data_IF_560321211750
#
_entry.id   IF_560321211750
#
_cell.length_a   1.000
_cell.length_b   1.000
_cell.length_c   1.000
_cell.angle_alpha   90.00
_cell.angle_beta   90.00
_cell.angle_gamma   90.00
#
_symmetry.space_group_name_H-M   'P 1'
#
loop_
_entity.id
_entity.type
_entity.pdbx_description
1 polymer ?
#
# COMPACT_ATOMS: atom_id res chain seq x y z
N UNK A 1 27.58 -6.63 56.43
CA UNK A 1 27.25 -7.05 55.63
C UNK A 1 25.63 -6.21 55.50
N UNK A 2 24.66 -6.13 56.17
CA UNK A 2 24.05 -5.70 56.40
C UNK A 2 23.54 -4.07 55.85
N UNK A 3 24.78 -2.89 56.22
CA UNK A 3 24.52 -2.02 56.54
C UNK A 3 24.81 -1.54 54.26
N UNK A 4 25.60 -2.38 54.01
CA UNK A 4 26.20 -2.39 52.16
C UNK A 4 24.88 -2.21 51.63
N UNK A 5 23.86 -3.52 51.69
CA UNK A 5 22.82 -3.70 51.15
C UNK A 5 21.97 -2.35 51.12
N UNK A 6 21.58 -1.87 52.14
CA UNK A 6 20.38 -0.85 52.48
C UNK A 6 21.31 0.69 51.72
N UNK A 7 22.43 0.69 51.59
CA UNK A 7 23.28 2.29 50.89
C UNK A 7 23.38 1.55 49.00
N UNK A 8 22.82 0.67 49.22
CA UNK A 8 22.56 0.55 47.16
C UNK A 8 20.82 1.12 46.84
N UNK A 9 20.26 0.98 48.07
CA UNK A 9 18.66 0.87 47.79
C UNK A 9 18.79 2.09 47.34
N UNK A 10 19.25 3.47 47.43
CA UNK A 10 18.15 4.89 47.49
C UNK A 10 19.23 5.11 45.76
N UNK A 11 20.17 4.14 45.29
CA UNK A 11 20.64 4.21 43.50
C UNK A 11 19.71 3.37 42.71
N UNK A 12 19.18 2.38 43.37
CA UNK A 12 18.33 1.49 42.81
C UNK A 12 16.81 1.93 42.86
N UNK A 13 16.52 3.16 43.54
CA UNK A 13 15.21 3.71 42.75
C UNK A 13 15.50 4.91 41.80
N UNK A 14 16.15 5.54 41.11
CA UNK A 14 15.73 6.41 40.13
C UNK A 14 16.57 5.60 39.05
N UNK A 15 16.78 4.14 39.19
CA UNK A 15 17.12 2.80 37.88
C UNK A 15 15.72 2.29 37.72
N UNK A 16 14.81 1.92 38.79
CA UNK A 16 13.57 1.74 38.72
C UNK A 16 12.89 2.44 38.20
N UNK A 17 13.03 3.67 38.60
CA UNK A 17 11.65 4.54 37.97
C UNK A 17 12.51 4.84 36.46
N UNK A 18 13.47 5.16 35.83
CA UNK A 18 14.12 5.08 34.85
C UNK A 18 13.50 3.84 33.89
N UNK A 19 13.10 2.68 34.26
CA UNK A 19 13.06 1.39 33.75
C UNK A 19 11.79 1.40 33.44
N UNK A 20 10.73 1.51 34.03
CA UNK A 20 9.35 2.00 34.68
C UNK A 20 8.94 2.90 33.42
N UNK A 21 9.71 3.91 33.21
CA UNK A 21 8.93 5.32 32.46
C UNK A 21 9.60 4.48 31.12
N UNK A 22 10.50 3.93 30.56
CA UNK A 22 10.99 3.12 29.38
C UNK A 22 10.09 2.05 29.06
N UNK A 23 9.88 1.34 29.86
CA UNK A 23 8.59 0.20 29.59
C UNK A 23 7.77 0.56 29.14
N UNK A 24 7.43 1.55 29.73
CA UNK A 24 5.78 2.34 29.59
C UNK A 24 5.55 3.01 28.60
N UNK A 25 6.89 3.57 28.02
CA UNK A 25 6.49 4.28 26.84
C UNK A 25 7.02 3.64 25.42
N UNK A 26 7.39 2.35 25.47
CA UNK A 26 7.30 1.38 24.85
C UNK A 26 6.11 0.24 24.27
N UNK A 27 5.10 0.30 25.77
CA UNK A 27 4.15 -0.41 25.79
C UNK A 27 2.98 0.72 25.13
N UNK A 28 3.13 1.97 25.62
CA UNK A 28 1.97 2.93 24.98
C UNK A 28 2.30 3.06 23.75
N UNK A 29 3.91 3.24 23.07
CA UNK A 29 4.05 3.18 21.65
C UNK A 29 3.71 1.93 20.50
N UNK A 30 3.75 0.74 21.07
CA UNK A 30 3.24 -0.51 20.70
C UNK A 30 1.51 -0.48 20.71
N UNK A 31 1.15 -0.18 21.85
CA UNK A 31 -0.59 -0.13 22.07
C UNK A 31 -1.25 0.83 20.88
N UNK A 32 -0.77 2.36 21.39
CA UNK A 32 -0.76 3.51 19.82
C UNK A 32 -0.59 3.25 18.36
N UNK A 33 0.18 2.13 17.85
CA UNK A 33 0.80 1.92 16.18
C UNK A 33 -0.74 0.69 16.46
N UNK A 34 -1.13 -0.31 17.27
CA UNK A 34 -2.35 -1.23 17.14
C UNK A 34 -3.87 -0.49 16.64
N UNK A 35 -3.83 0.39 17.27
CA UNK A 35 -4.77 1.55 17.32
C UNK A 35 -5.39 2.08 15.53
N UNK A 36 -3.91 2.72 15.54
CA UNK A 36 -3.53 3.20 14.31
C UNK A 36 -4.33 2.30 13.18
N UNK A 37 -3.46 1.22 13.33
CA UNK A 37 -3.81 0.43 11.81
C UNK A 37 -5.43 -0.33 12.24
N UNK A 38 -6.02 -0.52 13.29
CA UNK A 38 -7.10 -0.94 13.14
C UNK A 38 -7.88 0.29 12.98
N UNK A 39 -7.22 1.63 13.00
CA UNK A 39 -8.93 2.84 11.97
C UNK A 39 -8.42 2.89 11.08
N UNK A 40 -7.25 2.44 10.15
CA UNK A 40 -7.28 2.53 8.59
C UNK A 40 -7.63 1.30 8.12
N UNK A 41 -7.77 -0.41 9.14
CA UNK A 41 -8.09 -1.46 8.11
C UNK A 41 -9.42 -1.11 8.03
N UNK A 42 -9.58 -2.27 6.72
CA UNK A 42 -11.13 -2.16 6.45
C UNK A 42 -10.94 -0.33 5.21
N UNK A 43 -10.19 0.17 4.77
CA UNK A 43 -10.96 1.52 4.60
C UNK A 43 -9.72 1.20 3.39
N UNK A 44 -10.83 2.06 2.03
CA UNK A 44 -9.98 1.57 0.56
C UNK A 44 -8.72 2.15 0.49
N UNK A 45 -7.51 1.41 0.00
CA UNK A 45 -6.28 2.06 -0.28
C UNK A 45 -5.34 2.14 0.97
N UNK A 46 -5.95 1.35 2.04
CA UNK A 46 -4.91 1.53 3.74
C UNK A 46 -3.73 0.09 3.05
N UNK A 47 -4.07 -0.37 2.38
CA UNK A 47 -2.33 -1.18 2.01
C UNK A 47 -1.26 -0.28 1.01
N UNK A 48 -2.25 0.95 0.34
CA UNK A 48 -0.90 1.39 -0.76
C UNK A 48 -0.20 2.61 0.17
N UNK A 49 -1.60 2.73 1.09
CA UNK A 49 -0.72 3.64 2.14
C UNK A 49 0.40 3.99 2.92
N UNK A 50 0.31 2.79 3.65
CA UNK A 50 0.85 1.69 4.45
C UNK A 50 2.46 1.55 3.50
N UNK A 51 2.35 1.13 2.28
CA UNK A 51 3.68 0.63 1.12
C UNK A 51 4.15 2.00 0.91
N UNK A 52 3.47 3.35 0.73
CA UNK A 52 4.22 4.64 0.50
C UNK A 52 4.69 4.82 1.67
N UNK A 53 4.65 4.51 2.98
CA UNK A 53 5.74 5.30 3.66
C UNK A 53 6.84 4.37 4.13
N UNK A 54 6.71 3.35 3.73
CA UNK A 54 8.00 1.75 3.66
C UNK A 54 9.25 2.85 3.27
N UNK A 55 10.07 2.36 4.15
CA UNK A 55 11.87 3.09 3.88
C UNK A 55 11.81 1.62 2.70
N UNK A 56 12.92 2.62 2.07
CA UNK A 56 13.17 1.49 0.55
C UNK A 56 13.10 1.79 -0.90
N UNK A 57 13.63 1.30 -1.69
CA UNK A 57 13.75 1.78 -3.59
C UNK A 57 12.24 0.94 -3.85
N UNK A 58 10.75 1.36 -2.82
CA UNK A 58 9.66 1.29 -3.16
C UNK A 58 8.50 2.18 -4.49
N UNK A 59 8.23 1.78 -5.46
CA UNK A 59 7.61 2.48 -6.34
C UNK A 59 6.12 1.83 -6.13
N UNK A 60 5.09 2.59 -5.24
CA UNK A 60 3.42 2.33 -5.45
C UNK A 60 2.45 3.27 -6.40
N UNK A 61 2.05 2.43 -6.77
CA UNK A 61 1.30 3.02 -7.92
C UNK A 61 -0.83 2.39 -7.53
N UNK A 62 -1.09 3.06 -6.98
CA UNK A 62 -2.51 2.85 -6.02
C UNK A 62 -3.26 2.52 -7.15
N UNK A 63 -4.19 1.83 -6.95
CA UNK A 63 -5.84 1.77 -7.77
C UNK A 63 -5.30 1.48 -8.94
N UNK A 64 -4.64 0.22 -9.61
CA UNK A 64 -4.64 0.49 -11.06
C UNK A 64 -5.30 -0.59 -11.57
N UNK A 65 -6.16 -1.04 -10.69
CA UNK A 65 -8.18 -1.77 -10.83
C UNK A 65 -8.61 -1.75 -9.93
N UNK A 66 -9.53 -1.50 -10.24
CA UNK A 66 -10.97 -1.76 -9.03
C UNK A 66 -12.16 -2.00 -10.04
N UNK A 67 -13.30 -2.57 -8.96
CA UNK A 67 -14.90 -3.06 -9.37
C UNK A 67 -15.57 -2.17 -8.44
N UNK A 68 -17.14 -2.31 -8.69
CA UNK A 68 -17.79 -1.44 -8.04
C UNK A 68 -18.16 -1.67 -6.48
N UNK A 69 -17.63 -2.70 -6.16
CA UNK A 69 -17.85 -3.44 -5.25
C UNK A 69 -16.48 -2.92 -4.58
N UNK A 70 -16.00 -1.87 -4.67
CA UNK A 70 -14.38 -1.73 -3.94
C UNK A 70 -13.50 -2.53 -3.46
N UNK A 71 -13.38 -3.90 -4.71
CA UNK A 71 -12.11 -4.51 -4.89
C UNK A 71 -11.19 -3.54 -5.81
N UNK A 72 -10.26 -3.39 -4.98
CA UNK A 72 -9.12 -2.54 -5.68
C UNK A 72 -7.70 -2.87 -5.60
N UNK A 73 -7.08 -3.02 -6.56
CA UNK A 73 -5.67 -3.77 -6.88
C UNK A 73 -4.78 -2.41 -6.87
N UNK A 74 -4.00 -2.60 -6.37
CA UNK A 74 -2.25 -1.74 -5.91
C UNK A 74 -1.04 -2.35 -7.02
N UNK A 75 -0.80 -2.03 -7.46
CA UNK A 75 0.89 -2.29 -7.83
C UNK A 75 2.05 -1.75 -7.04
N UNK A 76 2.93 -2.34 -6.34
CA UNK A 76 4.34 -1.56 -5.94
C UNK A 76 5.49 -2.82 -6.56
N UNK A 77 6.02 -1.77 -6.96
CA UNK A 77 7.39 -2.18 -7.59
C UNK A 77 8.78 -2.21 -6.77
N UNK A 78 9.41 -3.15 -6.56
CA UNK A 78 10.68 -3.55 -5.37
C UNK A 78 11.63 -4.25 -6.34
N UNK A 79 12.60 -4.51 -5.27
CA UNK A 79 13.33 -5.23 -5.44
C UNK A 79 12.76 -6.87 -5.50
N UNK A 80 11.76 -7.48 -5.05
CA UNK A 80 11.30 -8.18 -5.16
C UNK A 80 10.54 -8.82 -6.69
N UNK A 81 10.56 -7.72 -7.68
CA UNK A 81 9.81 -7.57 -9.25
C UNK A 81 8.47 -7.08 -8.67
N UNK A 82 7.52 -7.30 -9.17
CA UNK A 82 6.17 -6.77 -9.25
C UNK A 82 5.28 -7.38 -8.14
N UNK A 83 4.69 -6.28 -6.84
CA UNK A 83 4.01 -7.07 -6.25
C UNK A 83 2.43 -6.32 -6.22
N UNK A 84 1.71 -7.36 -6.50
CA UNK A 84 0.06 -6.92 -6.58
C UNK A 84 -0.67 -7.26 -5.45
N UNK A 85 -1.08 -5.98 -4.74
CA UNK A 85 -1.83 -6.13 -3.73
C UNK A 85 -3.40 -5.60 -3.74
N UNK A 86 -4.18 -6.50 -3.37
CA UNK A 86 -5.62 -6.30 -3.27
C UNK A 86 -6.29 -6.21 -2.38
N UNK A 87 -7.29 -5.26 -2.30
CA UNK A 87 -7.88 -4.73 -1.13
C UNK A 87 -9.29 -5.56 -1.60
N UNK A 88 -9.95 -5.97 -0.90
CA UNK A 88 -11.45 -6.54 -0.90
C UNK A 88 -11.71 -7.52 -0.87
N UNK A 89 -12.98 -8.05 -1.14
CA UNK A 89 -13.57 -9.43 -1.58
C UNK A 89 -12.78 -10.58 -2.18
N UNK A 90 -12.31 -11.78 -1.50
CA UNK A 90 -11.17 -13.01 -2.31
C UNK A 90 -11.78 -12.56 -3.84
N UNK A 91 -13.38 -13.58 -4.14
CA UNK A 91 -14.24 -13.76 -5.36
C UNK A 91 -14.02 -12.40 -6.21
N UNK A 92 -13.71 -10.75 -5.63
CA UNK A 92 -13.41 -9.31 -6.48
C UNK A 92 -12.41 -9.96 -7.31
N UNK A 93 -11.20 -10.08 -6.47
CA UNK A 93 -9.94 -9.73 -6.39
C UNK A 93 -9.22 -10.65 -7.68
N UNK A 94 -10.28 -12.01 -7.58
CA UNK A 94 -9.09 -12.69 -8.00
C UNK A 94 -9.23 -12.79 -9.60
N UNK A 95 -10.37 -12.02 -10.34
CA UNK A 95 -10.58 -11.54 -11.65
C UNK A 95 -9.45 -10.37 -11.92
N UNK A 96 -10.01 -9.61 -10.93
CA UNK A 96 -8.91 -8.16 -10.70
C UNK A 96 -7.08 -8.71 -11.22
N UNK A 97 -7.08 -9.24 -10.53
CA UNK A 97 -5.60 -9.57 -10.26
C UNK A 97 -4.62 -10.31 -11.52
N UNK A 98 -5.65 -11.64 -11.77
CA UNK A 98 -5.38 -12.32 -13.05
C UNK A 98 -5.18 -11.34 -14.14
N UNK A 99 -6.28 -10.39 -14.38
CA UNK A 99 -6.05 -9.76 -15.37
C UNK A 99 -5.18 -8.60 -15.61
N UNK A 100 -4.71 -7.80 -14.53
CA UNK A 100 -3.29 -7.00 -13.55
C UNK A 100 -2.21 -8.02 -14.41
N UNK A 101 -1.72 -9.16 -13.81
CA UNK A 101 -0.84 -10.31 -14.23
C UNK A 101 -0.59 -10.26 -15.52
N UNK A 102 -1.85 -10.52 -16.27
CA UNK A 102 -1.66 -10.86 -17.83
C UNK A 102 -0.99 -9.52 -18.60
N UNK A 103 -1.54 -8.54 -17.99
CA UNK A 103 -0.89 -7.25 -18.57
C UNK A 103 0.11 -6.65 -18.24
N UNK A 104 1.03 -6.76 -16.95
CA UNK A 104 2.03 -6.63 -16.52
C UNK A 104 2.90 -7.77 -16.99
N UNK A 105 2.50 -9.23 -17.16
CA UNK A 105 3.39 -10.15 -18.16
C UNK A 105 4.40 -10.13 -19.03
N UNK A 106 3.04 -9.37 -19.79
CA UNK A 106 3.43 -8.83 -21.42
C UNK A 106 4.37 -7.79 -21.18
N UNK A 107 5.17 -7.39 -20.34
CA UNK A 107 5.41 -5.93 -20.42
C UNK A 107 6.89 -6.36 -19.79
N UNK A 108 6.58 -6.69 -18.42
CA UNK A 108 7.54 -6.99 -17.45
C UNK A 108 8.19 -8.89 -17.95
N UNK A 109 8.38 -8.77 -18.82
CA UNK A 109 8.96 -10.37 -19.09
C UNK A 109 10.08 -10.96 -18.36
N UNK A 110 9.68 -12.19 -17.63
CA UNK A 110 11.26 -12.52 -16.96
C UNK A 110 11.18 -12.03 -15.35
N UNK A 111 10.20 -11.05 -15.18
CA UNK A 111 10.24 -10.49 -14.01
C UNK A 111 9.40 -11.15 -12.77
N UNK A 112 9.42 -11.50 -11.56
CA UNK A 112 8.50 -11.85 -10.76
C UNK A 112 7.44 -11.59 -10.64
N UNK A 113 5.98 -11.88 -9.92
CA UNK A 113 4.74 -11.09 -9.77
C UNK A 113 4.46 -11.93 -9.03
N UNK A 114 3.95 -11.22 -7.57
CA UNK A 114 3.92 -11.99 -6.40
C UNK A 114 2.28 -11.03 -6.76
N UNK A 115 1.38 -11.96 -5.82
CA UNK A 115 -0.07 -11.78 -5.45
C UNK A 115 0.03 -11.37 -4.03
N UNK A 116 -0.64 -10.33 -2.92
CA UNK A 116 -1.22 -10.65 -1.66
C UNK A 116 -2.23 -10.04 -1.68
N UNK A 117 -3.21 -10.31 -0.99
CA UNK A 117 -4.29 -10.01 -0.78
C UNK A 117 -4.13 -9.63 1.24
N UNK A 118 -4.59 -8.21 1.06
CA UNK A 118 -4.61 -7.61 2.47
C UNK A 118 -6.38 -8.15 3.00
N UNK A 119 -6.58 -8.27 4.02
CA UNK A 119 -7.73 -8.05 4.85
C UNK A 119 -7.25 -9.57 6.14
N UNK A 120 -8.46 -9.47 7.20
CA UNK A 120 -8.11 -10.11 8.27
C UNK A 120 -9.00 -11.46 7.83
N UNK A 121 -9.66 -12.26 7.08
CA UNK A 121 -10.00 -13.82 6.75
C UNK A 121 -8.72 -14.42 6.25
N UNK A 122 -9.36 -15.75 6.40
CA UNK A 122 -8.36 -16.80 6.35
C UNK A 122 -7.79 -16.64 4.88
N UNK A 123 -6.39 -17.06 4.82
CA UNK A 123 -5.24 -16.55 3.37
C UNK A 123 -4.96 -15.29 2.88
N UNK A 124 -5.66 -14.33 3.89
CA UNK A 124 -4.81 -13.09 3.56
C UNK A 124 -4.11 -12.32 4.59
N UNK A 125 -3.23 -11.42 4.42
CA UNK A 125 -2.68 -10.64 4.63
C UNK A 125 -3.13 -9.69 5.57
N UNK A 126 -2.98 -9.50 7.38
CA UNK A 126 -3.17 -8.41 8.19
C UNK A 126 -2.65 -7.38 7.75
N UNK A 127 -3.26 -6.44 7.52
CA UNK A 127 -2.37 -4.79 7.13
C UNK A 127 -1.72 -4.84 8.10
N UNK A 128 -1.38 -5.21 9.42
CA UNK A 128 0.28 -4.75 10.25
C UNK A 128 1.32 -5.88 9.91
N UNK A 129 1.15 -6.65 9.33
CA UNK A 129 1.68 -7.67 8.58
C UNK A 129 2.16 -7.15 7.03
N UNK A 130 1.84 -6.46 6.43
CA UNK A 130 2.09 -6.27 5.25
C UNK A 130 3.31 -6.15 4.60
N UNK A 131 3.77 -4.55 5.69
CA UNK A 131 5.35 -4.23 5.61
C UNK A 131 6.20 -5.45 6.00
N UNK A 132 5.91 -5.93 6.98
CA UNK A 132 7.14 -7.40 7.16
C UNK A 132 7.32 -8.36 6.14
N UNK A 133 5.93 -8.46 5.82
CA UNK A 133 5.60 -9.71 4.86
C UNK A 133 6.69 -9.22 3.63
N UNK A 134 6.02 -7.95 2.77
CA UNK A 134 6.89 -7.35 1.36
C UNK A 134 8.92 -7.67 1.99
N UNK A 135 9.11 -7.00 3.37
CA UNK A 135 10.47 -6.53 2.94
C UNK A 135 11.10 -8.11 3.47
N UNK A 136 10.53 -9.27 3.95
CA UNK A 136 11.10 -10.48 3.61
C UNK A 136 11.08 -11.32 2.45
N UNK A 137 10.24 -10.31 1.05
CA UNK A 137 10.30 -11.36 0.19
C UNK A 137 12.60 -11.27 -0.87
N UNK A 138 12.21 -12.18 -1.49
CA UNK A 138 13.58 -12.48 -2.13
C UNK A 138 13.40 -11.26 -3.00
N UNK A 139 14.70 -10.64 -2.68
CA UNK A 139 15.36 -9.64 -3.91
C UNK A 139 16.36 -10.10 -4.89
N UNK A 140 15.28 -10.26 -5.85
CA UNK A 140 15.69 -10.77 -7.31
C UNK A 140 16.27 -9.58 -8.30
N UNK A 141 15.68 -8.29 -8.03
CA UNK A 141 16.12 -7.74 -9.25
C UNK A 141 17.10 -6.57 -8.23
N UNK A 142 18.20 -5.66 -9.32
CA UNK A 142 18.93 -4.95 -9.26
C UNK A 142 18.39 -3.51 -8.91
N UNK A 143 19.10 -2.67 -8.23
CA UNK A 143 18.36 -1.59 -8.20
C UNK A 143 17.72 -0.77 -9.89
N UNK A 144 18.81 -0.32 -10.61
CA UNK A 144 18.81 -0.41 -11.84
C UNK A 144 18.05 -0.78 -13.12
N UNK A 145 17.50 -2.56 -13.21
CA UNK A 145 16.40 -3.12 -13.07
C UNK A 145 15.02 -2.73 -12.78
N UNK A 146 14.74 -2.36 -11.25
CA UNK A 146 13.81 -2.11 -10.65
C UNK A 146 13.50 -0.46 -11.69
N UNK A 147 14.39 0.18 -11.74
CA UNK A 147 14.11 1.86 -12.48
C UNK A 147 13.73 1.58 -13.82
N UNK A 148 14.39 0.40 -14.44
CA UNK A 148 13.95 0.59 -16.22
C UNK A 148 12.36 -0.23 -15.78
N UNK A 149 11.91 -1.55 -14.99
CA UNK A 149 10.78 -1.67 -14.94
C UNK A 149 9.68 -0.84 -14.38
N UNK A 150 10.05 0.25 -13.60
CA UNK A 150 9.37 1.31 -12.90
C UNK A 150 9.11 2.15 -14.34
N UNK A 151 10.19 2.04 -15.39
CA UNK A 151 9.16 3.04 -16.81
C UNK A 151 8.75 2.14 -17.62
N UNK A 152 8.47 1.09 -17.96
CA UNK A 152 8.17 0.31 -18.70
C UNK A 152 6.56 0.42 -18.07
N UNK A 153 6.65 0.11 -17.01
CA UNK A 153 5.11 -0.37 -16.24
C UNK A 153 3.97 1.18 -16.40
N UNK A 154 5.12 2.61 -16.18
CA UNK A 154 4.64 3.77 -15.75
C UNK A 154 3.96 3.32 -17.70
N UNK A 155 4.22 3.62 -18.61
CA UNK A 155 3.52 3.62 -19.75
C UNK A 155 1.79 2.78 -19.87
N UNK A 156 1.75 2.05 -18.73
CA UNK A 156 0.46 1.15 -18.42
C UNK A 156 -0.50 2.14 -17.60
N UNK A 157 -1.92 1.87 -18.70
CA UNK A 157 -2.99 2.85 -18.03
C UNK A 157 -3.45 2.27 -16.93
N UNK A 158 -4.15 2.63 -16.02
CA UNK A 158 -4.78 2.07 -15.11
C UNK A 158 -6.21 1.64 -15.53
N UNK A 159 -6.22 0.34 -15.35
CA UNK A 159 -7.82 -0.26 -15.41
C UNK A 159 -8.80 0.34 -14.61
N UNK A 160 -8.78 1.34 -14.08
CA UNK A 160 -9.57 2.16 -13.35
C UNK A 160 -10.36 2.46 -14.27
N UNK A 161 -11.79 1.69 -14.67
CA UNK A 161 -12.78 2.76 -15.45
C UNK A 161 -13.29 3.70 -14.93
N UNK A 162 -12.76 4.77 -15.24
CA UNK A 162 -13.26 6.45 -15.46
C UNK A 162 -14.78 6.00 -15.71
N UNK A 163 -15.90 6.17 -15.02
CA UNK A 163 -17.50 5.84 -15.96
C UNK A 163 -17.22 6.00 -17.16
N UNK A 164 -17.40 5.61 -17.98
CA UNK A 164 -17.49 6.05 -19.69
C UNK A 164 -18.95 6.51 -19.51
N UNK A 165 -19.25 7.93 -18.95
CA UNK A 165 -20.56 8.66 -18.84
C UNK A 165 -20.46 8.77 -20.42
N UNK A 166 -21.41 9.11 -21.42
CA UNK A 166 -20.85 9.72 -22.80
C UNK A 166 -20.81 11.26 -22.55
N UNK A 167 -19.19 11.34 -22.81
CA UNK A 167 -18.76 12.66 -23.00
C UNK A 167 -19.76 13.89 -23.64
N UNK A 168 -20.25 14.80 -22.77
CA UNK A 168 -20.76 15.68 -22.98
C UNK A 168 -20.60 16.43 -24.64
N UNK A 169 -21.18 15.82 -25.65
CA UNK A 169 -20.97 16.25 -26.75
C UNK A 169 -20.82 17.76 -26.66
N UNK A 170 -19.34 18.55 -26.93
CA UNK A 170 -19.11 19.75 -26.99
C UNK A 170 -20.50 20.42 -27.48
N UNK A 171 -21.24 21.08 -27.10
CA UNK A 171 -22.46 21.65 -27.67
C UNK A 171 -21.72 22.26 -28.30
N UNK A 172 -22.20 22.35 -29.69
CA UNK A 172 -22.16 23.31 -30.86
C UNK A 172 -23.04 24.18 -30.61
N UNK A 173 -21.62 25.38 -30.43
CA UNK A 173 -22.25 26.69 -30.30
C UNK A 173 -23.08 27.81 -30.46
N UNK A 174 -24.21 27.95 -30.66
CA UNK A 174 -25.06 28.69 -31.07
C UNK A 174 -24.40 29.68 -32.58
N UNK A 175 -24.72 29.46 -33.34
CA UNK A 175 -24.20 30.66 -34.38
C UNK A 175 -24.87 31.65 -34.14
N UNK A 176 -23.51 32.52 -34.39
CA UNK A 176 -24.39 34.23 -33.87
C UNK A 176 -25.20 34.82 -34.98
N UNK A 177 -26.57 35.49 -34.75
CA UNK A 177 -27.15 35.81 -35.81
C UNK A 177 -26.83 36.46 -36.76
N UNK A 178 -27.87 36.48 -37.58
CA UNK A 178 -26.77 36.82 -39.00
C UNK A 178 -27.53 38.68 -39.04
N UNK A 179 -26.49 39.46 -39.41
CA UNK A 179 -26.91 40.70 -39.58
C UNK A 179 -28.00 40.93 -40.66
N UNK A 180 -29.36 41.85 -40.06
CA UNK A 180 -30.42 41.47 -41.16
C UNK A 180 -29.83 43.01 -41.84
N UNK A 181 -29.24 42.93 -43.20
CA UNK A 181 -28.72 43.99 -43.95
C UNK A 181 -29.84 44.52 -44.54
N UNK A 182 -30.31 45.79 -44.33
CA UNK A 182 -31.75 46.66 -44.72
C UNK A 182 -31.16 47.21 -46.03
#
# INVERSE_FOLDING_TARGET
VLVGVFAGLPFLIPLGVLLGVMTTMILFGRYAQSAQYKAIAGQPGAAAAIVQQMRGNWTVTPAIAGNRNMDIVHRVVGRPGVVLIGEGSPNGLASLVAAEKKKIARIAYGVPIIDMQVGDESGQVPIRQLQRKLMRLPRELKPAAVNDLNNRLKALPSSLQAPRGPMPRQGRMPKPPRPKVR
#
